data_IF_013354918832
#
_entry.id   IF_013354918832
#
_cell.length_a   1.000
_cell.length_b   1.000
_cell.length_c   1.000
_cell.angle_alpha   90.00
_cell.angle_beta   90.00
_cell.angle_gamma   90.00
#
_symmetry.space_group_name_H-M   'P 1'
#
loop_
_entity.id
_entity.type
_entity.pdbx_description
1 polymer ?
#
# COMPACT_ATOMS: atom_id res chain seq x y z
N UNK A 1 17.24 -6.08 0.77
CA UNK A 1 15.97 -5.71 0.14
C UNK A 1 15.05 -5.47 1.54
N UNK A 2 14.49 -4.81 1.54
CA UNK A 2 13.61 -4.08 2.58
C UNK A 2 11.72 -4.25 2.39
N UNK A 3 11.48 -5.05 3.51
CA UNK A 3 9.97 -5.29 3.44
C UNK A 3 9.00 -5.04 4.72
N UNK A 4 8.05 -4.60 4.50
CA UNK A 4 7.18 -4.50 6.20
C UNK A 4 7.34 -6.15 6.51
N UNK A 5 7.14 -6.26 8.08
CA UNK A 5 7.41 -7.21 8.51
C UNK A 5 5.90 -7.86 8.13
N UNK A 6 5.93 -9.20 7.56
CA UNK A 6 4.62 -9.83 7.20
C UNK A 6 3.74 -10.25 8.30
N UNK A 7 4.21 -10.76 9.47
CA UNK A 7 3.23 -10.80 10.30
C UNK A 7 2.34 -9.62 10.92
N UNK A 8 3.31 -8.06 10.46
CA UNK A 8 2.26 -7.26 11.33
C UNK A 8 2.02 -6.07 10.48
N UNK A 9 2.77 -6.04 8.96
CA UNK A 9 2.49 -5.37 7.94
C UNK A 9 1.52 -5.10 6.83
N UNK A 10 0.45 -4.77 6.53
CA UNK A 10 0.07 -5.28 5.48
C UNK A 10 0.68 -5.57 4.43
N UNK A 11 1.60 -4.22 4.05
CA UNK A 11 2.41 -4.13 2.57
C UNK A 11 3.24 -5.29 2.83
N UNK A 12 3.91 -5.89 3.87
CA UNK A 12 4.48 -6.88 4.01
C UNK A 12 4.11 -8.52 3.90
N UNK A 13 2.55 -8.73 3.76
CA UNK A 13 1.61 -9.77 3.62
C UNK A 13 1.64 -9.86 2.29
N UNK A 14 1.05 -8.77 1.62
CA UNK A 14 1.26 -8.64 -0.06
C UNK A 14 2.32 -8.79 -0.76
N UNK A 15 3.83 -8.33 -0.23
CA UNK A 15 5.10 -8.43 -0.55
C UNK A 15 5.51 -10.21 -0.49
N UNK A 16 4.71 -10.92 0.48
CA UNK A 16 4.66 -12.20 0.76
C UNK A 16 4.26 -13.16 -0.02
N UNK A 17 2.87 -12.87 -0.52
CA UNK A 17 1.82 -13.32 -1.25
C UNK A 17 2.44 -13.27 -2.39
N UNK A 18 2.99 -11.83 -2.98
CA UNK A 18 3.12 -11.65 -4.52
C UNK A 18 4.59 -12.62 -4.85
N UNK A 19 6.13 -12.43 -3.54
CA UNK A 19 7.11 -13.43 -3.71
C UNK A 19 6.54 -14.94 -3.81
N UNK A 20 5.69 -15.45 -3.08
CA UNK A 20 5.07 -16.90 -2.43
C UNK A 20 4.93 -17.74 -4.14
N UNK A 21 3.81 -16.55 -4.71
CA UNK A 21 2.87 -16.58 -6.61
C UNK A 21 3.97 -17.04 -7.50
N UNK A 22 5.11 -16.46 -7.03
CA UNK A 22 6.18 -16.37 -8.10
C UNK A 22 7.64 -16.97 -7.76
N UNK A 23 7.52 -18.29 -6.83
CA UNK A 23 8.57 -19.42 -6.04
C UNK A 23 9.76 -18.04 -5.61
N UNK A 24 9.82 -17.14 -5.30
CA UNK A 24 11.23 -16.36 -4.47
C UNK A 24 11.18 -15.79 -3.21
N UNK A 25 9.79 -16.36 -2.28
CA UNK A 25 10.08 -15.95 -1.24
C UNK A 25 11.02 -16.52 -0.70
N UNK A 26 11.43 -17.66 -0.23
CA UNK A 26 12.16 -18.18 0.29
C UNK A 26 13.70 -17.58 0.20
N UNK A 27 13.92 -17.30 -0.92
CA UNK A 27 15.20 -16.83 -0.94
C UNK A 27 15.30 -15.07 -0.71
N UNK A 28 14.03 -14.37 -0.66
CA UNK A 28 13.98 -13.07 -0.40
C UNK A 28 13.56 -12.83 1.11
N UNK A 29 13.11 -13.41 2.00
CA UNK A 29 12.50 -13.97 3.48
C UNK A 29 14.18 -13.78 4.10
N UNK A 30 15.24 -14.74 3.39
CA UNK A 30 16.58 -15.04 3.91
C UNK A 30 17.31 -13.14 4.03
N UNK A 31 17.08 -12.39 3.17
CA UNK A 31 17.87 -11.55 2.65
C UNK A 31 16.87 -10.09 3.15
N UNK A 32 15.73 -10.34 3.95
CA UNK A 32 14.80 -8.97 4.04
C UNK A 32 15.40 -8.68 5.25
N UNK A 33 15.28 -6.94 5.07
CA UNK A 33 15.38 -6.05 6.06
C UNK A 33 13.66 -5.86 6.65
N UNK A 34 13.44 -6.28 8.03
CA UNK A 34 11.63 -6.43 7.73
C UNK A 34 11.72 -5.17 9.00
N UNK A 35 10.66 -4.40 8.11
CA UNK A 35 10.00 -3.01 8.58
C UNK A 35 8.71 -3.01 9.71
N UNK A 36 8.63 -2.34 10.24
CA UNK A 36 7.35 -1.75 11.23
C UNK A 36 6.62 -1.34 10.69
N UNK A 37 6.68 -0.73 9.24
CA UNK A 37 5.82 0.18 8.64
C UNK A 37 5.76 0.09 7.22
N UNK A 38 5.26 0.75 6.77
CA UNK A 38 5.41 0.78 4.89
C UNK A 38 6.57 2.13 5.02
N UNK A 39 6.47 3.36 5.24
CA UNK A 39 7.43 4.17 5.44
C UNK A 39 8.97 4.12 5.86
N UNK A 40 8.80 3.62 7.00
CA UNK A 40 10.42 2.90 7.15
C UNK A 40 11.32 1.79 5.90
N UNK A 41 10.16 1.44 5.12
CA UNK A 41 11.07 0.58 4.37
C UNK A 41 10.97 1.59 2.89
N UNK A 42 10.29 2.73 2.77
CA UNK A 42 10.34 3.53 1.73
C UNK A 42 11.74 4.52 2.21
N UNK A 43 11.92 4.90 3.46
CA UNK A 43 12.81 5.81 4.19
C UNK A 43 14.06 5.01 4.06
N UNK A 44 14.57 3.49 3.88
CA UNK A 44 15.34 2.76 3.90
C UNK A 44 16.10 2.99 2.24
N UNK A 45 15.33 2.48 1.44
CA UNK A 45 15.44 2.79 0.05
C UNK A 45 16.02 4.41 -0.39
N UNK A 46 14.88 4.56 0.07
CA UNK A 46 15.40 6.53 -0.29
C UNK A 46 16.55 7.02 0.21
N UNK A 47 17.01 6.67 1.24
CA UNK A 47 18.83 6.95 2.36
C UNK A 47 19.40 5.50 1.57
N UNK A 48 19.34 5.14 0.18
CA UNK A 48 20.14 4.03 0.55
C UNK A 48 20.62 3.14 0.99
N UNK A 49 20.77 2.69 2.47
CA UNK A 49 20.44 1.71 3.48
C UNK A 49 19.63 0.24 2.81
N UNK A 50 19.16 0.29 1.89
CA UNK A 50 18.30 -0.86 1.36
C UNK A 50 18.39 -0.91 -0.19
N UNK A 51 18.74 -1.54 -1.17
CA UNK A 51 19.01 -1.38 -2.65
C UNK A 51 17.81 -1.05 -3.20
N UNK A 52 16.72 -1.93 -2.15
CA UNK A 52 15.13 -2.05 -3.04
C UNK A 52 14.48 -2.27 -2.15
N UNK A 53 13.11 -2.18 -2.70
CA UNK A 53 11.84 -2.63 -1.17
C UNK A 53 10.79 -2.70 -2.17
N UNK A 54 9.73 -2.89 -1.02
CA UNK A 54 8.21 -3.36 -1.29
C UNK A 54 7.39 -2.17 -0.24
N UNK A 55 6.54 -1.50 -1.58
CA UNK A 55 6.18 -0.41 -0.86
C UNK A 55 4.82 -0.38 -1.55
N UNK A 56 3.55 0.54 -1.35
CA UNK A 56 2.80 0.93 -2.25
C UNK A 56 3.02 1.53 -3.43
N UNK A 57 2.20 1.94 -4.38
CA UNK A 57 2.67 2.26 -5.61
C UNK A 57 2.40 4.03 -5.26
N UNK A 58 1.50 4.40 -4.45
CA UNK A 58 1.33 5.80 -4.08
C UNK A 58 2.27 6.42 -2.45
N UNK A 59 3.39 5.15 -2.31
CA UNK A 59 4.31 5.90 -0.89
C UNK A 59 5.66 5.91 -2.05
N UNK A 60 5.67 5.14 -3.03
CA UNK A 60 7.22 5.41 -4.02
C UNK A 60 6.42 6.92 -4.39
N UNK A 61 5.17 6.91 -4.99
CA UNK A 61 5.36 8.54 -6.01
C UNK A 61 5.46 10.13 -5.09
N UNK A 62 5.04 9.28 -3.71
CA UNK A 62 5.25 10.23 -3.07
C UNK A 62 7.24 10.92 -2.77
N UNK A 63 7.64 9.92 -3.16
CA UNK A 63 9.43 10.07 -2.53
C UNK A 63 9.77 10.00 -4.03
N UNK A 64 10.33 11.67 -4.26
CA UNK A 64 11.44 11.59 -5.62
C UNK A 64 13.03 10.97 -5.72
N UNK A 65 13.54 10.33 -4.49
CA UNK A 65 15.07 9.63 -4.12
C UNK A 65 14.39 8.31 -4.64
N UNK A 66 13.55 7.85 -4.65
CA UNK A 66 13.35 6.38 -5.23
C UNK A 66 12.43 6.20 -6.55
N UNK A 67 13.01 4.98 -7.17
CA UNK A 67 12.13 4.16 -8.71
C UNK A 67 11.67 3.32 -8.55
N UNK A 68 10.49 3.02 -9.33
CA UNK A 68 9.43 1.82 -9.50
C UNK A 68 9.87 1.21 -10.26
N UNK A 69 11.10 -0.09 -9.80
CA UNK A 69 11.04 -0.83 -11.27
C UNK A 69 10.26 -2.06 -11.76
N UNK A 70 9.50 -2.53 -10.68
CA UNK A 70 8.39 -2.98 -11.30
C UNK A 70 7.30 -3.16 -10.43
N UNK A 71 6.20 -3.61 -10.87
CA UNK A 71 4.35 -3.42 -9.97
C UNK A 71 4.12 -4.94 -9.85
N UNK A 72 3.62 -5.47 -8.52
CA UNK A 72 2.95 -6.89 -8.62
C UNK A 72 1.50 -7.42 -8.99
N UNK A 73 1.81 -7.86 -10.33
CA UNK A 73 0.38 -8.32 -10.85
C UNK A 73 -0.89 -8.07 -10.00
N UNK A 74 -1.80 -8.04 -9.87
CA UNK A 74 -2.90 -8.43 -9.18
C UNK A 74 -3.11 -10.02 -9.38
N UNK A 75 -3.21 -10.92 -9.91
CA UNK A 75 -2.95 -12.28 -10.11
C UNK A 75 -2.07 -12.93 -9.05
N UNK A 76 -1.10 -12.21 -8.49
CA UNK A 76 -0.10 -12.50 -8.06
C UNK A 76 -0.53 -12.45 -6.20
N UNK A 77 -1.60 -11.52 -6.13
CA UNK A 77 -2.22 -11.52 -4.67
C UNK A 77 -3.18 -12.73 -4.48
N UNK A 78 -3.45 -13.09 -3.55
CA UNK A 78 -4.80 -13.51 -2.98
C UNK A 78 -5.59 -12.75 -2.66
N UNK A 79 -5.52 -11.56 -1.79
CA UNK A 79 -6.42 -10.94 -1.40
C UNK A 79 -6.05 -9.55 -2.44
N UNK A 80 -6.97 -8.85 -2.72
CA UNK A 80 -6.83 -7.48 -3.60
C UNK A 80 -6.60 -6.26 -2.30
N UNK A 81 -5.73 -5.51 -2.79
CA UNK A 81 -5.56 -4.35 -2.40
C UNK A 81 -6.28 -3.58 -2.51
N UNK A 82 -7.18 -3.19 -0.90
CA UNK A 82 -8.29 -2.48 -0.92
C UNK A 82 -8.09 -1.05 0.25
N UNK A 83 -8.49 -0.37 -0.04
CA UNK A 83 -8.42 0.97 1.27
C UNK A 83 -9.99 1.23 1.66
N UNK A 84 -10.41 0.55 2.61
CA UNK A 84 -12.27 0.58 2.87
C UNK A 84 -12.31 1.90 3.89
N UNK A 85 -13.28 2.69 3.09
CA UNK A 85 -13.96 3.68 4.47
C UNK A 85 -14.93 2.91 5.03
N UNK A 86 -15.53 3.97 5.76
CA UNK A 86 -16.51 2.81 7.21
C UNK A 86 -16.81 4.04 7.49
N UNK A 87 -18.24 4.15 8.52
CA UNK A 87 -18.49 5.06 9.18
C UNK A 87 -18.77 4.42 10.57
N UNK A 88 -18.45 4.66 11.85
CA UNK A 88 -18.79 4.77 13.22
C UNK A 88 -19.76 4.27 14.16
N UNK A 89 -20.35 3.33 14.28
CA UNK A 89 -22.22 3.25 14.70
C UNK A 89 -22.10 4.50 15.53
N UNK A 90 -21.25 4.91 16.44
CA UNK A 90 -21.53 5.87 17.17
C UNK A 90 -21.48 7.77 16.53
N UNK A 91 -21.82 7.54 15.31
CA UNK A 91 -22.19 8.90 14.53
C UNK A 91 -22.25 8.91 13.40
N UNK A 92 -22.85 7.21 12.83
CA UNK A 92 -23.49 6.90 11.43
C UNK A 92 -24.61 7.94 11.31
N UNK A 93 -25.66 8.21 12.55
CA UNK A 93 -26.60 9.31 12.43
C UNK A 93 -26.43 11.11 12.24
N UNK A 94 -25.00 11.00 12.23
CA UNK A 94 -24.45 12.53 11.64
C UNK A 94 -24.71 12.68 10.78
N UNK A 95 -25.25 14.08 10.58
CA UNK A 95 -25.57 14.95 8.97
C UNK A 95 -24.23 15.11 8.27
N UNK A 96 -23.54 15.51 9.34
CA UNK A 96 -21.66 15.70 8.78
C UNK A 96 -21.52 14.84 8.56
N UNK A 97 -21.37 13.53 8.95
CA UNK A 97 -20.80 11.96 8.68
C UNK A 97 -21.80 11.64 6.94
N UNK A 98 -22.61 12.12 6.90
CA UNK A 98 -23.40 11.63 5.95
C UNK A 98 -22.80 12.26 4.68
N UNK A 99 -23.06 13.85 5.30
CA UNK A 99 -22.31 14.94 4.02
C UNK A 99 -20.97 14.38 3.38
N UNK A 100 -20.08 13.94 4.67
CA UNK A 100 -18.74 13.48 4.12
C UNK A 100 -18.58 11.83 3.11
N UNK A 101 -19.56 11.22 3.59
CA UNK A 101 -19.70 9.87 2.65
C UNK A 101 -19.82 10.19 1.34
N UNK A 102 -21.11 11.24 1.19
CA UNK A 102 -21.55 11.74 0.12
C UNK A 102 -20.57 12.52 -1.11
N UNK A 103 -19.97 13.52 -0.05
CA UNK A 103 -18.90 13.83 -1.14
C UNK A 103 -17.65 12.93 -1.25
N UNK A 104 -17.21 12.02 -0.90
CA UNK A 104 -16.68 11.13 -1.27
C UNK A 104 -17.10 10.20 -2.21
N UNK A 105 -17.59 10.10 -2.86
CA UNK A 105 -18.68 9.42 -3.93
C UNK A 105 -18.66 10.59 -5.36
N UNK A 106 -18.40 12.02 -4.79
CA UNK A 106 -17.92 12.55 -6.53
C UNK A 106 -17.44 12.98 -6.78
N UNK A 107 -16.97 13.23 -8.51
CA UNK A 107 -16.23 13.38 -9.37
C UNK A 107 -14.90 14.46 -8.35
N UNK A 108 -15.20 15.09 -7.79
CA UNK A 108 -14.20 16.37 -7.30
C UNK A 108 -13.16 15.10 -5.87
N UNK A 109 -13.84 14.19 -5.35
CA UNK A 109 -13.03 13.77 -4.34
C UNK A 109 -12.68 12.35 -5.32
N UNK A 110 -12.88 11.87 -6.58
CA UNK A 110 -12.80 10.47 -7.27
C UNK A 110 -11.09 11.68 -7.84
N UNK A 111 -11.09 12.41 -8.42
CA UNK A 111 -10.26 13.10 -8.84
C UNK A 111 -8.77 13.16 -7.83
N UNK A 112 -9.00 13.41 -6.69
CA UNK A 112 -7.84 14.17 -5.58
C UNK A 112 -7.38 12.59 -5.22
N UNK A 113 -7.96 11.14 -4.88
CA UNK A 113 -7.60 10.34 -5.20
C UNK A 113 -6.87 9.49 -6.33
N UNK A 114 -7.26 9.62 -7.31
CA UNK A 114 -6.38 9.33 -8.47
C UNK A 114 -5.09 10.34 -8.69
N UNK A 115 -5.28 11.08 -8.50
CA UNK A 115 -3.84 12.40 -8.87
C UNK A 115 -2.90 12.11 -7.75
N UNK A 116 -3.31 11.02 -6.44
CA UNK A 116 -2.23 10.82 -5.77
C UNK A 116 -1.97 8.89 -5.82
N UNK A 117 -2.51 8.60 -7.07
CA UNK A 117 -2.22 7.46 -7.58
C UNK A 117 -2.86 5.80 -7.26
N UNK A 118 -4.28 6.20 -6.32
CA UNK A 118 -5.37 5.13 -6.00
C UNK A 118 -6.06 5.23 -7.52
N UNK A 119 -7.05 4.03 -7.34
CA UNK A 119 -7.90 3.61 -8.25
C UNK A 119 -9.42 3.56 -7.75
N UNK A 120 -10.21 4.33 -8.08
CA UNK A 120 -11.25 4.14 -7.42
C UNK A 120 -12.17 3.08 -7.57
N UNK A 121 -12.10 2.05 -6.80
CA UNK A 121 -13.62 1.49 -6.93
C UNK A 121 -15.06 1.90 -6.53
N UNK A 122 -16.03 1.46 -7.15
CA UNK A 122 -17.41 1.75 -6.74
C UNK A 122 -17.99 0.70 -6.15
#
# INVERSE_FOLDING_TARGET
IAVGDPASVPAGQYAREAFESIGIWDEVSKKASLGTNVTEVLNWVAAQSAETGVVYATDAASNENVEVIATAKEEWLETPVIYPVATLKASEDKESVKEFMAFLQTPEAKAVFEKYGFTWNN
#
